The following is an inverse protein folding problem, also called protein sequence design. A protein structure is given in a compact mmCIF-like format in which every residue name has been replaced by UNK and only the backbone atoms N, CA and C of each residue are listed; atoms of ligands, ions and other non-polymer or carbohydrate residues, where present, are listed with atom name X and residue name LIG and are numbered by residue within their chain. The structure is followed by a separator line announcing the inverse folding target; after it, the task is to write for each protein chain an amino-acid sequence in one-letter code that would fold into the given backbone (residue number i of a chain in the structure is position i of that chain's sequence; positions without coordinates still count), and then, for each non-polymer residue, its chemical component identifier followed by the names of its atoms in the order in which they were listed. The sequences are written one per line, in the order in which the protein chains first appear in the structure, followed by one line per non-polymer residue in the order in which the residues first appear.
data_IF_472337744328
#
_entry.id   IF_472337744328
#
_cell.length_a   1.000
_cell.length_b   1.000
_cell.length_c   1.000
_cell.angle_alpha   90.00
_cell.angle_beta   90.00
_cell.angle_gamma   90.00
#
_symmetry.space_group_name_H-M   'P 1'
#
loop_
_entity.id
_entity.type
_entity.pdbx_description
1 polymer ?
#
# COMPACT_ATOMS: atom_id res chain seq x y z
N UNK A 1 -32.53 26.67 -2.16
CA UNK A 1 -33.33 25.08 -2.27
C UNK A 1 -32.02 24.01 -1.46
N UNK A 2 -32.69 23.07 -0.67
CA UNK A 2 -31.71 21.78 -0.89
C UNK A 2 -31.61 21.56 -1.57
N UNK A 3 -29.97 21.07 -1.58
CA UNK A 3 -29.34 19.99 -1.90
C UNK A 3 -28.54 19.62 -0.08
N UNK A 4 -29.23 19.32 0.39
CA UNK A 4 -28.93 17.85 1.20
C UNK A 4 -27.50 17.12 1.15
N UNK A 5 -26.25 17.53 2.44
CA UNK A 5 -25.52 16.45 2.78
C UNK A 5 -25.97 14.94 2.27
N UNK A 6 -25.08 14.96 1.13
CA UNK A 6 -25.00 13.52 1.04
C UNK A 6 -23.82 13.39 1.92
N UNK A 7 -23.62 12.90 3.04
CA UNK A 7 -22.99 12.14 3.67
C UNK A 7 -23.11 11.00 3.63
N UNK A 8 -23.19 10.23 2.48
CA UNK A 8 -23.14 8.69 1.82
C UNK A 8 -22.05 7.87 3.33
N UNK A 9 -22.95 7.42 3.79
CA UNK A 9 -22.38 6.07 4.53
C UNK A 9 -21.26 5.64 3.95
N UNK A 10 -20.16 5.24 4.30
CA UNK A 10 -19.21 5.00 2.85
C UNK A 10 -19.55 3.60 2.97
N UNK A 11 -20.00 3.34 1.50
CA UNK A 11 -20.27 1.84 1.37
C UNK A 11 -19.04 1.19 1.67
N UNK A 12 -19.65 -0.25 2.27
CA UNK A 12 -18.90 -1.37 2.85
C UNK A 12 -17.96 -1.80 1.95
N UNK A 13 -16.59 -1.01 1.29
CA UNK A 13 -15.98 -0.97 0.48
C UNK A 13 -14.65 -2.00 0.98
N UNK A 14 -14.37 -2.88 -0.11
CA UNK A 14 -13.46 -3.69 0.84
C UNK A 14 -12.01 -3.12 0.82
N UNK A 15 -11.33 -3.01 1.99
CA UNK A 15 -10.11 -2.51 2.32
C UNK A 15 -9.16 -3.44 3.08
N UNK A 16 -7.86 -2.83 2.82
CA UNK A 16 -7.10 -3.59 3.45
C UNK A 16 -7.12 -3.78 5.60
N UNK A 17 -7.68 -4.89 6.00
CA UNK A 17 -7.88 -5.25 7.42
C UNK A 17 -7.14 -4.08 8.12
N UNK A 18 -7.18 -3.58 8.90
CA UNK A 18 -6.49 -3.08 9.97
C UNK A 18 -5.57 -4.13 10.97
N UNK A 19 -5.56 -5.36 11.17
CA UNK A 19 -5.32 -6.49 11.61
C UNK A 19 -4.14 -6.93 10.89
N UNK A 20 -3.72 -6.50 9.76
CA UNK A 20 -2.90 -6.74 8.93
C UNK A 20 -1.56 -5.90 9.11
N UNK A 21 -0.70 -7.09 10.19
CA UNK A 21 0.89 -6.47 10.76
C UNK A 21 1.66 -6.09 9.79
N UNK A 22 2.02 -6.30 8.64
CA UNK A 22 2.74 -6.01 7.88
C UNK A 22 2.03 -5.74 6.71
N UNK A 23 2.69 -4.81 5.87
CA UNK A 23 3.05 -4.97 4.27
C UNK A 23 3.73 -3.90 3.78
N UNK A 24 4.23 -4.95 2.30
CA UNK A 24 5.42 -4.37 1.91
C UNK A 24 5.07 -3.70 0.72
N UNK A 25 5.53 -2.61 0.48
CA UNK A 25 5.49 -2.01 -1.04
C UNK A 25 6.46 -2.36 -1.34
N UNK A 26 6.65 -2.62 -2.87
CA UNK A 26 7.78 -2.96 -3.88
C UNK A 26 7.91 -1.65 -4.06
N UNK A 27 9.72 -1.23 -4.13
CA UNK A 27 10.58 0.10 -4.50
C UNK A 27 10.87 0.59 -5.66
N UNK A 28 10.32 -0.72 -6.86
CA UNK A 28 10.41 -0.21 -8.13
C UNK A 28 9.09 -0.29 -8.72
N UNK A 29 8.85 0.50 -9.90
CA UNK A 29 7.74 0.04 -10.89
C UNK A 29 7.97 -1.26 -11.50
N UNK A 30 6.63 -1.86 -11.21
CA UNK A 30 6.35 -2.94 -11.95
C UNK A 30 6.07 -3.12 -13.17
N UNK A 31 5.82 -4.11 -14.49
CA UNK A 31 5.33 -4.28 -15.17
C UNK A 31 4.10 -5.27 -15.04
N UNK A 32 2.92 -4.31 -15.16
CA UNK A 32 1.31 -4.95 -14.39
C UNK A 32 0.92 -5.99 -15.38
N UNK A 33 1.59 -6.39 -16.43
CA UNK A 33 1.24 -7.60 -17.01
C UNK A 33 1.72 -9.09 -16.47
N UNK A 34 2.50 -8.56 -15.56
CA UNK A 34 2.88 -9.77 -14.27
C UNK A 34 1.59 -10.36 -13.69
N UNK A 35 1.22 -11.32 -13.80
CA UNK A 35 0.00 -12.24 -13.14
C UNK A 35 0.79 -12.35 -11.39
N UNK A 36 0.32 -13.61 -10.89
CA UNK A 36 0.06 -13.92 -9.65
C UNK A 36 1.90 -14.28 -9.79
N UNK A 37 1.86 -15.14 -10.54
CA UNK A 37 3.49 -15.81 -10.07
C UNK A 37 4.13 -15.03 -10.60
N UNK A 38 4.53 -13.84 -11.46
CA UNK A 38 4.70 -13.46 -11.77
C UNK A 38 5.24 -12.20 -10.81
N UNK A 39 4.29 -11.69 -9.87
CA UNK A 39 4.66 -11.11 -9.23
C UNK A 39 5.24 -11.66 -7.38
N UNK A 40 4.87 -12.87 -7.01
CA UNK A 40 5.16 -14.02 -6.36
C UNK A 40 7.04 -13.78 -6.36
N UNK A 41 7.47 -14.27 -7.86
CA UNK A 41 8.63 -14.39 -8.14
C UNK A 41 9.47 -13.49 -7.76
N UNK A 42 9.05 -11.76 -8.18
CA UNK A 42 9.50 -10.90 -7.40
C UNK A 42 10.23 -10.86 -5.51
N UNK A 43 8.57 -11.14 -5.45
CA UNK A 43 8.98 -11.14 -3.25
C UNK A 43 10.27 -11.57 -3.56
N UNK A 44 10.06 -13.20 -3.67
CA UNK A 44 10.81 -13.72 -2.90
C UNK A 44 12.41 -13.95 -3.94
N UNK A 45 12.33 -13.18 -4.50
CA UNK A 45 13.96 -12.76 -5.66
C UNK A 45 14.62 -11.48 -5.20
N UNK A 46 13.53 -10.31 -5.00
CA UNK A 46 13.80 -9.49 -4.67
C UNK A 46 13.88 -8.77 -3.44
N UNK A 47 12.47 -9.03 -2.84
CA UNK A 47 11.85 -8.55 -1.37
C UNK A 47 12.49 -9.79 -0.83
N UNK A 48 12.87 -10.98 -0.94
CA UNK A 48 13.40 -12.23 -0.02
C UNK A 48 12.47 -12.07 1.42
N UNK A 49 11.25 -12.13 1.21
CA UNK A 49 10.49 -12.56 2.41
C UNK A 49 9.04 -14.12 1.93
N UNK A 50 8.92 -14.53 2.31
CA UNK A 50 7.88 -15.66 2.04
C UNK A 50 6.57 -14.97 1.79
N UNK A 51 6.43 -15.46 0.42
CA UNK A 51 4.97 -15.21 -0.64
C UNK A 51 3.89 -16.04 0.38
N UNK A 52 4.15 -16.57 1.31
CA UNK A 52 2.70 -17.39 1.87
C UNK A 52 2.57 -16.95 3.62
N UNK A 53 3.38 -15.99 3.97
CA UNK A 53 3.05 -15.67 5.56
C UNK A 53 2.30 -14.57 5.56
N UNK A 54 1.38 -13.97 6.07
CA UNK A 54 0.08 -13.48 6.28
C UNK A 54 0.28 -11.91 6.50
N UNK A 55 0.70 -11.70 5.08
CA UNK A 55 1.04 -9.86 4.51
C UNK A 55 0.63 -9.62 3.55
N UNK A 56 0.54 -8.22 3.15
CA UNK A 56 0.21 -7.75 1.89
C UNK A 56 1.66 -7.16 1.42
N UNK A 57 1.86 -7.35 0.03
CA UNK A 57 2.70 -7.46 -0.96
C UNK A 57 2.09 -6.31 -1.94
N UNK A 58 2.85 -5.13 -1.76
CA UNK A 58 1.70 -3.83 -2.58
C UNK A 58 3.02 -3.64 -3.99
N UNK A 59 2.34 -3.29 -5.21
CA UNK A 59 3.23 -3.07 -6.76
C UNK A 59 2.38 -1.75 -7.06
N UNK A 60 3.11 -0.78 -7.63
CA UNK A 60 2.38 -0.08 -8.15
C UNK A 60 3.01 0.12 -9.85
N UNK A 61 2.41 0.46 -10.66
CA UNK A 61 2.56 0.80 -12.23
C UNK A 61 3.78 1.65 -12.61
N UNK A 62 4.57 1.79 -13.58
CA UNK A 62 5.58 2.90 -14.25
C UNK A 62 4.58 4.34 -13.86
N UNK A 63 3.30 4.25 -14.71
CA UNK A 63 2.63 5.22 -14.52
C UNK A 63 2.02 5.71 -13.13
N UNK A 64 2.25 5.30 -11.99
CA UNK A 64 1.26 5.00 -10.95
C UNK A 64 -0.03 5.10 -10.88
N UNK A 65 -0.79 4.80 -11.63
CA UNK A 65 -2.00 4.92 -12.15
C UNK A 65 -2.74 3.34 -11.59
N UNK A 66 -2.28 2.83 -11.44
CA UNK A 66 -2.65 1.30 -10.43
C UNK A 66 -1.60 0.48 -9.56
N UNK A 67 -2.57 -0.27 -8.48
CA UNK A 67 -2.34 -0.68 -7.43
C UNK A 67 -2.07 -2.12 -7.54
N UNK A 68 -1.67 -3.37 -7.28
CA UNK A 68 -2.00 -4.32 -7.00
C UNK A 68 -1.18 -4.71 -5.82
N UNK A 69 -2.02 -5.21 -5.04
CA UNK A 69 -2.00 -6.23 -3.97
C UNK A 69 -1.89 -7.47 -3.76
N UNK A 70 -1.12 -8.33 -3.08
CA UNK A 70 -0.99 -9.91 -3.54
C UNK A 70 -0.94 -11.04 -2.26
N UNK A 71 -1.00 -10.95 -1.84
CA UNK A 71 -1.46 -12.26 -0.65
C UNK A 71 -1.70 -13.46 -0.56
N UNK A 72 -1.61 -14.36 0.14
CA UNK A 72 -1.69 -15.78 0.23
C UNK A 72 -3.14 -15.49 1.40
N UNK A 73 -4.12 -16.72 0.85
CA UNK A 73 -5.29 -16.79 1.99
C UNK A 73 -5.70 -18.17 1.85
N UNK A 74 -5.89 -18.92 3.26
CA UNK A 74 -5.82 -20.34 3.54
C UNK A 74 -5.08 -21.01 2.18
N UNK A 75 -5.84 -20.98 1.14
CA UNK A 75 -5.41 -22.55 0.20
C UNK A 75 -5.45 -21.37 -1.28
N UNK A 76 -5.13 -20.53 -1.65
CA UNK A 76 -4.95 -19.42 -2.64
C UNK A 76 -4.30 -18.33 -2.88
N UNK A 77 -3.67 -17.87 -3.57
CA UNK A 77 -3.07 -16.71 -3.83
C UNK A 77 -4.52 -15.53 -4.71
N UNK A 78 -4.42 -14.50 -3.69
CA UNK A 78 -5.54 -13.28 -3.94
C UNK A 78 -4.68 -12.16 -4.43
N UNK A 79 -5.09 -11.46 -5.97
CA UNK A 79 -4.33 -10.55 -6.72
C UNK A 79 -5.56 -9.32 -6.38
N UNK A 80 -5.57 -8.62 -5.46
CA UNK A 80 -6.56 -7.06 -5.78
C UNK A 80 -5.62 -6.16 -6.77
N UNK A 81 -7.00 -5.35 -7.70
CA UNK A 81 -6.17 -4.14 -8.71
C UNK A 81 -7.21 -3.14 -7.98
N UNK A 82 -6.54 -1.75 -8.01
CA UNK A 82 -7.36 -0.84 -8.38
C UNK A 82 -6.60 0.10 -9.16
N UNK A 83 -7.19 0.58 -10.05
CA UNK A 83 -7.18 1.50 -11.56
C UNK A 83 -7.82 2.63 -10.95
N UNK A 84 -6.39 4.14 -11.32
CA UNK A 84 -6.98 5.14 -11.01
C UNK A 84 -8.22 6.23 -12.18
N UNK A 85 -8.88 6.34 -12.12
CA UNK A 85 -9.29 7.48 -13.36
C UNK A 85 -8.60 8.56 -13.80
N UNK A 86 -8.08 8.99 -12.56
CA UNK A 86 -7.20 10.42 -12.40
C UNK A 86 -6.27 10.38 -11.80
N UNK A 87 -5.31 11.35 -11.76
CA UNK A 87 -4.32 11.36 -10.58
C UNK A 87 -3.41 9.86 -10.61
N UNK A 88 -2.44 10.30 -9.79
CA UNK A 88 -1.13 8.83 -9.26
C UNK A 88 -0.73 9.01 -8.42
N UNK A 89 -1.23 7.42 -7.40
CA UNK A 89 -0.58 7.03 -6.20
C UNK A 89 0.55 7.61 -6.14
N UNK A 90 0.77 8.14 -4.83
CA UNK A 90 2.33 8.72 -4.28
C UNK A 90 2.78 7.59 -4.31
N UNK A 91 4.53 7.95 -4.00
CA UNK A 91 5.74 7.11 -4.17
C UNK A 91 6.88 7.62 -3.25
N UNK A 92 7.79 6.73 -2.80
CA UNK A 92 8.78 7.44 -2.58
C UNK A 92 9.74 8.38 -3.31
N UNK A 93 10.07 9.23 -3.16
CA UNK A 93 10.53 10.08 -4.33
C UNK A 93 12.14 9.51 -5.08
N UNK A 94 12.43 9.22 -3.99
CA UNK A 94 14.02 8.41 -4.27
C UNK A 94 13.71 6.85 -4.63
N UNK A 95 13.83 6.08 -5.92
CA UNK A 95 13.51 4.75 -6.06
C UNK A 95 14.74 3.84 -5.10
N UNK A 96 14.45 3.42 -3.87
CA UNK A 96 15.33 2.47 -3.08
C UNK A 96 15.68 1.08 -3.59
N UNK A 97 16.61 -0.02 -3.00
CA UNK A 97 16.78 -1.20 -3.48
C UNK A 97 15.67 -2.15 -2.78
N UNK A 98 15.43 -1.80 -1.46
CA UNK A 98 14.77 -2.42 -0.18
C UNK A 98 13.34 -2.12 0.01
N UNK A 99 12.55 -3.00 -0.15
CA UNK A 99 11.01 -3.04 0.23
C UNK A 99 10.75 -2.21 1.02
N UNK A 100 9.76 -1.16 0.96
CA UNK A 100 9.47 -0.24 1.99
C UNK A 100 7.98 -0.91 2.73
N UNK A 101 8.55 -1.15 4.00
CA UNK A 101 7.08 -1.50 5.11
C UNK A 101 6.85 -0.30 5.47
N UNK A 102 5.33 -0.88 5.49
CA UNK A 102 4.16 0.01 5.83
C UNK A 102 2.90 -0.96 7.08
N UNK A 103 2.30 -0.15 7.44
CA UNK A 103 1.35 -0.54 8.69
C UNK A 103 -0.01 -0.83 7.15
N UNK A 104 -1.20 -1.50 7.81
CA UNK A 104 -2.16 -1.48 6.81
C UNK A 104 -2.98 -0.01 6.65
N UNK A 105 -2.73 0.46 8.00
CA UNK A 105 -3.40 2.28 7.82
C UNK A 105 -2.81 3.13 7.01
N UNK A 106 -1.39 2.71 7.03
CA UNK A 106 -0.24 3.58 5.38
C UNK A 106 -0.57 3.45 4.17
N UNK A 107 -0.92 2.23 4.32
CA UNK A 107 -1.36 1.34 2.78
C UNK A 107 -2.60 2.13 2.54
N UNK A 108 -3.80 1.99 3.44
CA UNK A 108 -4.89 2.64 3.65
C UNK A 108 -4.93 4.39 2.90
N UNK A 109 -4.41 5.09 4.20
CA UNK A 109 -3.99 5.98 3.21
C UNK A 109 -3.18 6.31 2.08
N UNK A 110 -2.21 5.35 1.65
CA UNK A 110 -1.72 5.79 -0.11
C UNK A 110 -2.93 5.38 -1.18
N UNK A 111 -3.98 4.22 -0.78
CA UNK A 111 -5.06 4.26 -1.14
C UNK A 111 -6.19 5.64 -1.64
N UNK A 112 -6.33 6.20 -0.56
CA UNK A 112 -7.01 7.51 -0.44
C UNK A 112 -5.88 8.60 -1.24
N UNK A 113 -5.04 8.23 -1.61
CA UNK A 113 -4.32 9.49 -2.22
C UNK A 113 -3.47 10.25 -1.16
N UNK A 114 -3.35 9.92 -0.47
CA UNK A 114 -2.52 10.61 0.96
C UNK A 114 -0.81 10.43 0.16
N UNK A 115 0.15 11.65 0.61
CA UNK A 115 1.35 11.42 0.48
C UNK A 115 2.08 11.25 1.77
N UNK A 116 2.09 10.18 2.15
CA UNK A 116 2.86 8.98 3.03
C UNK A 116 4.50 9.87 3.39
N UNK A 117 5.00 9.91 1.84
CA UNK A 117 6.53 10.96 2.15
C UNK A 117 6.85 12.12 3.02
N UNK A 118 5.03 13.19 2.50
CA UNK A 118 5.82 14.19 3.16
C UNK A 118 4.65 14.58 4.35
N UNK A 119 4.15 13.35 4.84
CA UNK A 119 3.68 13.88 5.94
C UNK A 119 4.36 12.96 7.04
N UNK A 120 5.51 13.70 7.80
CA UNK A 120 6.41 13.06 8.49
C UNK A 120 5.82 13.92 9.49
N UNK A 121 5.55 12.66 11.22
CA UNK A 121 4.85 13.72 12.07
C UNK A 121 6.49 14.61 12.80
N UNK A 122 5.80 15.47 13.83
CA UNK A 122 6.74 15.68 14.50
C UNK A 122 8.12 14.95 14.88
N UNK A 123 9.07 15.35 14.97
CA UNK A 123 10.05 14.79 15.58
C UNK A 123 9.62 14.43 17.48
N UNK A 124 9.78 13.23 17.60
CA UNK A 124 9.67 12.82 19.06
C UNK A 124 10.88 13.35 20.40
N UNK A 125 10.65 14.49 20.54
CA UNK A 125 11.61 14.76 21.56
C UNK A 125 11.89 13.79 23.10
N UNK A 126 12.96 14.11 23.40
CA UNK A 126 13.35 13.30 24.78
C UNK A 126 12.95 14.00 25.71
N UNK A 127 11.79 14.35 26.83
CA UNK A 127 11.84 15.43 27.72
C UNK A 127 13.13 15.70 28.72
N UNK A 128 13.78 16.72 28.71
CA UNK A 128 14.63 17.20 29.44
C UNK A 128 13.74 18.22 30.93
N UNK A 129 13.68 17.45 32.21
CA UNK A 129 13.20 18.30 32.82
C UNK A 129 12.11 19.29 32.61
N UNK A 130 11.07 19.78 33.32
CA UNK A 130 10.20 20.24 33.65
C UNK A 130 10.85 20.85 34.84
N UNK A 131 11.40 22.29 34.74
CA UNK A 131 12.10 23.25 36.08
C UNK A 131 11.19 23.72 36.44
#
# INVERSE_FOLDING_TARGET
MLSSNFFLEPAVMMRPDAKVEKVYLYPKPVDFRKSIDGLAALVELDIKVAVFDPVLFVFLNRARSRVKILYWERNGFCLWLKRLEAERFKSHPEPGEDAIVLTAQELNWLLDGIDLWRNRPHQVLTPRFVT
#
